data_IF_850945593309
#
_entry.id   IF_850945593309
#
_cell.length_a   1.000
_cell.length_b   1.000
_cell.length_c   1.000
_cell.angle_alpha   90.00
_cell.angle_beta   90.00
_cell.angle_gamma   90.00
#
_symmetry.space_group_name_H-M   'P 1'
#
loop_
_entity.id
_entity.type
_entity.pdbx_description
1 polymer ?
#
# COMPACT_ATOMS: atom_id res chain seq x y z
N UNK A 1 -31.91 1.43 -9.37
CA UNK A 1 -30.80 1.68 -8.60
C UNK A 1 -30.31 0.13 -7.59
N UNK A 2 -29.64 -1.04 -7.50
CA UNK A 2 -29.91 -2.35 -6.74
C UNK A 2 -29.30 -1.99 -5.97
N UNK A 3 -30.05 -2.28 -4.72
CA UNK A 3 -29.45 -2.22 -3.43
C UNK A 3 -28.55 -3.68 -3.42
N UNK A 4 -27.77 -3.90 -4.08
CA UNK A 4 -26.18 -4.67 -3.25
C UNK A 4 -25.76 -4.44 -1.87
N UNK A 5 -25.86 -5.23 -1.22
CA UNK A 5 -25.20 -4.84 0.53
C UNK A 5 -23.95 -4.60 0.25
N UNK A 6 -23.57 -3.71 1.82
CA UNK A 6 -22.29 -3.17 1.10
C UNK A 6 -21.26 -4.31 1.75
N UNK A 7 -20.23 -4.90 1.21
CA UNK A 7 -18.96 -5.39 1.07
C UNK A 7 -17.73 -4.66 0.97
N UNK A 8 -16.76 -5.25 0.95
CA UNK A 8 -15.21 -4.84 1.29
C UNK A 8 -14.84 -5.40 -0.12
N UNK A 9 -14.19 -4.74 -1.07
CA UNK A 9 -13.92 -5.02 -2.16
C UNK A 9 -12.81 -4.17 -2.91
N UNK A 10 -11.72 -5.78 -3.44
CA UNK A 10 -10.38 -4.95 -3.48
C UNK A 10 -10.29 -4.51 -4.77
N UNK A 11 -9.75 -2.82 -4.87
CA UNK A 11 -9.14 -2.22 -5.57
C UNK A 11 -7.99 -1.97 -6.07
N UNK A 12 -6.92 -2.49 -5.50
CA UNK A 12 -5.54 -2.86 -5.62
C UNK A 12 -5.17 -4.43 -4.76
N UNK A 13 -4.21 -4.99 -5.34
CA UNK A 13 -3.24 -5.69 -4.97
C UNK A 13 -2.29 -6.64 -5.42
N UNK A 14 -1.65 -7.14 -4.60
CA UNK A 14 -0.15 -7.62 -5.38
C UNK A 14 0.36 -8.53 -4.17
N UNK A 15 0.92 -9.88 -4.98
CA UNK A 15 1.61 -11.10 -4.09
C UNK A 15 2.91 -10.53 -3.67
N UNK A 16 3.35 -10.58 -3.04
CA UNK A 16 4.46 -9.83 -1.98
C UNK A 16 5.89 -11.38 -2.81
N UNK A 17 6.87 -11.11 -2.95
CA UNK A 17 7.81 -12.38 -3.37
C UNK A 17 9.39 -11.34 -2.63
N UNK A 18 10.02 -12.06 -3.05
CA UNK A 18 11.47 -11.59 -2.51
C UNK A 18 12.79 -11.37 -3.69
N UNK A 19 12.79 -9.95 -3.72
CA UNK A 19 13.46 -9.23 -5.09
C UNK A 19 15.01 -10.46 -4.79
N UNK A 20 14.78 -11.51 -5.78
CA UNK A 20 16.07 -12.06 -5.62
C UNK A 20 17.70 -11.47 -6.23
N UNK A 21 17.30 -10.52 -6.76
CA UNK A 21 18.76 -9.97 -7.46
C UNK A 21 19.06 -8.66 -6.52
N UNK A 22 18.74 -8.15 -5.42
CA UNK A 22 18.94 -7.47 -4.49
C UNK A 22 19.48 -8.01 -2.71
N UNK A 23 20.51 -7.42 -2.57
CA UNK A 23 21.13 -7.91 -1.31
C UNK A 23 20.09 -7.64 -0.50
N UNK A 24 20.46 -8.34 0.50
CA UNK A 24 19.45 -7.64 1.80
C UNK A 24 19.42 -6.51 2.23
N UNK A 25 18.31 -5.71 2.07
CA UNK A 25 18.52 -4.35 2.17
C UNK A 25 17.62 -3.69 3.77
N UNK A 26 18.06 -2.64 4.20
CA UNK A 26 17.39 -2.49 5.34
C UNK A 26 16.76 -0.71 4.93
N UNK A 27 16.23 -0.28 5.34
CA UNK A 27 15.63 1.04 5.36
C UNK A 27 15.35 1.31 6.62
N UNK A 28 15.57 2.65 7.31
CA UNK A 28 15.22 3.39 8.48
C UNK A 28 14.90 4.92 7.90
N UNK A 29 13.82 5.57 8.87
CA UNK A 29 13.44 6.96 8.56
C UNK A 29 13.35 7.28 7.81
N UNK A 30 12.11 6.69 7.10
CA UNK A 30 11.60 6.64 5.53
C UNK A 30 10.18 6.48 5.82
N UNK A 31 9.76 7.63 4.50
CA UNK A 31 8.24 7.65 4.55
C UNK A 31 8.27 6.76 2.86
N UNK A 32 7.49 5.85 3.07
CA UNK A 32 6.87 5.23 1.67
C UNK A 32 5.48 5.89 1.20
N UNK A 33 5.31 6.06 0.00
CA UNK A 33 3.69 6.55 -0.49
C UNK A 33 3.39 5.68 -2.06
N UNK A 34 1.93 5.17 -2.44
CA UNK A 34 1.56 4.78 -3.14
C UNK A 34 0.37 5.03 -3.79
N UNK A 35 0.19 5.84 -4.62
CA UNK A 35 -0.83 6.33 -5.37
C UNK A 35 -1.86 5.09 -5.55
N UNK A 36 -3.31 4.71 -5.22
CA UNK A 36 -3.95 3.74 -5.40
C UNK A 36 -5.32 4.21 -6.08
N UNK A 37 -5.55 3.90 -7.25
CA UNK A 37 -6.71 3.83 -7.92
C UNK A 37 -7.85 3.23 -8.29
N UNK A 38 -8.84 3.63 -7.52
CA UNK A 38 -9.89 3.51 -6.96
C UNK A 38 -10.95 3.29 -8.55
N UNK A 39 -11.64 2.11 -8.89
CA UNK A 39 -12.61 1.93 -10.08
C UNK A 39 -13.92 2.89 -9.62
N UNK A 40 -14.47 2.04 -8.29
CA UNK A 40 -15.45 2.70 -7.84
C UNK A 40 -15.55 3.41 -6.84
N UNK A 41 -17.02 3.42 -6.26
CA UNK A 41 -17.15 4.54 -4.94
C UNK A 41 -17.18 3.49 -3.79
N UNK A 42 -16.67 4.36 -2.78
CA UNK A 42 -17.37 3.42 -2.02
C UNK A 42 -17.02 4.84 -0.38
N UNK A 43 -17.34 3.97 0.83
CA UNK A 43 -17.36 4.94 1.89
C UNK A 43 -16.39 4.29 3.25
N UNK A 44 -15.67 3.30 2.66
CA UNK A 44 -13.98 2.96 3.50
C UNK A 44 -13.56 2.61 3.05
N UNK A 45 -11.79 2.59 3.20
CA UNK A 45 -10.71 1.86 3.17
C UNK A 45 -10.26 0.63 4.20
N UNK A 46 -9.31 -0.45 4.14
CA UNK A 46 -8.92 -1.27 4.24
C UNK A 46 -7.59 -1.95 4.28
N UNK A 47 -6.80 -1.95 4.94
CA UNK A 47 -4.98 -1.87 4.25
C UNK A 47 -4.56 -3.40 4.79
N UNK A 48 -3.92 -4.41 3.57
CA UNK A 48 -3.14 -5.29 4.03
C UNK A 48 -1.60 -4.86 4.09
N UNK A 49 -1.15 -4.97 5.07
CA UNK A 49 0.47 -5.18 5.01
C UNK A 49 0.92 -6.33 4.98
N UNK A 50 2.46 -6.89 4.19
CA UNK A 50 2.59 -8.69 4.15
C UNK A 50 3.93 -8.26 4.27
N UNK A 51 4.43 -9.15 5.38
CA UNK A 51 5.80 -9.27 5.63
C UNK A 51 5.95 -10.44 5.81
N UNK A 52 5.31 -11.50 4.81
CA UNK A 52 5.55 -12.74 4.34
C UNK A 52 6.79 -12.91 4.43
N UNK A 53 7.50 -12.30 3.25
CA UNK A 53 8.40 -12.76 2.64
C UNK A 53 10.13 -12.82 3.92
N UNK A 54 10.03 -11.77 5.11
CA UNK A 54 10.82 -11.02 6.02
C UNK A 54 11.19 -12.26 6.77
N UNK A 55 12.28 -12.16 7.21
CA UNK A 55 13.05 -12.98 7.80
C UNK A 55 13.25 -12.61 9.92
N UNK A 56 12.72 -10.57 9.43
CA UNK A 56 12.92 -10.21 11.08
C UNK A 56 11.05 -9.38 11.04
N UNK A 57 10.95 -9.05 12.76
CA UNK A 57 9.64 -8.09 12.25
C UNK A 57 9.93 -7.09 11.99
N UNK A 58 8.85 -6.30 11.48
CA UNK A 58 8.84 -4.90 10.52
C UNK A 58 7.70 -4.39 11.62
N UNK A 59 8.10 -2.86 12.43
CA UNK A 59 7.04 -1.76 12.56
C UNK A 59 6.95 -1.00 11.90
N UNK A 60 5.70 -1.17 11.59
CA UNK A 60 5.31 0.66 10.90
C UNK A 60 4.68 1.28 11.87
N UNK A 61 5.24 2.38 11.85
CA UNK A 61 5.06 3.53 12.92
C UNK A 61 3.82 3.94 12.75
N UNK A 62 3.23 4.84 11.53
CA UNK A 62 2.17 5.53 11.01
C UNK A 62 1.97 5.02 9.61
N UNK A 63 0.57 5.06 9.33
CA UNK A 63 -0.01 5.11 8.44
C UNK A 63 -0.83 5.95 8.41
N UNK A 64 -1.08 6.61 7.21
CA UNK A 64 -2.19 7.58 6.22
C UNK A 64 -3.22 7.43 5.13
N UNK A 65 -4.43 7.44 5.16
CA UNK A 65 -4.79 7.51 3.81
C UNK A 65 -4.85 9.17 3.61
N UNK A 66 -4.19 9.80 2.07
CA UNK A 66 -4.68 10.92 1.80
C UNK A 66 -5.79 10.91 0.39
N UNK A 67 -6.95 11.20 1.01
CA UNK A 67 -8.21 10.88 0.00
C UNK A 67 -8.89 12.50 -0.15
N UNK A 68 -9.31 13.46 -1.31
CA UNK A 68 -10.33 14.35 -1.48
C UNK A 68 -9.38 15.52 -0.29
N UNK A 69 -8.52 15.99 -0.67
CA UNK A 69 -7.88 16.95 0.45
C UNK A 69 -7.91 16.50 1.90
N UNK A 70 -8.02 15.27 2.44
CA UNK A 70 -7.72 15.08 3.71
C UNK A 70 -6.54 13.95 3.94
N UNK A 71 -5.89 14.07 4.95
CA UNK A 71 -5.63 12.93 5.49
C UNK A 71 -6.35 12.23 6.73
N UNK A 72 -6.05 10.90 6.39
CA UNK A 72 -6.72 10.03 7.96
C UNK A 72 -6.16 9.13 8.25
N UNK A 73 -5.70 9.10 9.65
CA UNK A 73 -5.27 7.98 10.48
C UNK A 73 -5.55 6.90 9.97
N UNK A 74 -4.43 5.51 9.60
CA UNK A 74 -5.24 4.54 9.72
C UNK A 74 -4.63 3.57 11.28
N UNK A 75 -5.58 2.93 11.53
CA UNK A 75 -5.27 1.96 12.82
C UNK A 75 -5.11 0.27 12.52
N UNK A 76 -4.52 -0.02 13.68
CA UNK A 76 -4.69 -1.63 13.66
C UNK A 76 -4.79 -1.66 15.12
N UNK A 77 -6.17 -2.60 15.49
CA UNK A 77 -6.46 -2.65 16.64
C UNK A 77 -6.63 -1.40 17.31
N UNK A 78 -7.03 -0.60 17.13
CA UNK A 78 -7.11 1.08 17.61
C UNK A 78 -5.74 1.31 17.87
N UNK A 79 -4.17 0.91 17.48
CA UNK A 79 -3.29 1.42 17.47
C UNK A 79 -2.70 2.21 16.18
N UNK A 80 -1.97 3.40 16.10
CA UNK A 80 -1.04 3.65 15.18
C UNK A 80 0.09 3.27 14.41
N UNK A 81 0.65 2.29 15.33
CA UNK A 81 1.91 1.53 14.65
C UNK A 81 1.34 -0.04 14.85
N UNK A 82 2.00 -0.77 14.03
CA UNK A 82 1.59 -2.43 14.03
C UNK A 82 2.87 -2.87 13.96
N UNK A 83 3.55 -3.85 14.37
CA UNK A 83 4.35 -4.61 14.52
C UNK A 83 4.40 -5.78 14.09
N UNK A 84 4.76 -6.22 12.65
CA UNK A 84 4.31 -7.33 12.12
C UNK A 84 5.16 -9.14 12.19
N UNK A 85 4.97 -9.79 12.24
CA UNK A 85 5.55 -10.82 12.78
C UNK A 85 6.61 -11.30 11.17
N UNK A 86 7.82 -11.74 11.04
CA UNK A 86 8.31 -12.61 9.92
C UNK A 86 7.25 -13.76 9.50
N UNK A 87 6.97 -13.82 8.14
CA UNK A 87 6.07 -14.82 7.59
C UNK A 87 4.74 -14.22 7.62
N UNK A 88 4.11 -13.30 8.57
CA UNK A 88 2.79 -12.71 8.93
C UNK A 88 2.45 -11.54 8.03
N UNK A 89 1.12 -11.22 8.02
CA UNK A 89 0.42 -10.06 8.05
C UNK A 89 -0.49 -9.22 8.56
N UNK A 90 -0.76 -7.65 8.45
CA UNK A 90 -1.68 -7.14 9.45
C UNK A 90 -2.57 -6.44 8.36
N UNK A 91 -3.35 -6.74 9.12
CA UNK A 91 -4.88 -6.03 8.21
C UNK A 91 -5.56 -4.99 8.76
N UNK A 92 -5.70 -3.92 8.48
CA UNK A 92 -5.45 -2.71 9.40
C UNK A 92 -7.29 -2.16 9.83
N UNK A 93 -7.82 -1.30 10.85
CA UNK A 93 -8.72 -1.05 10.78
C UNK A 93 -9.62 -0.68 9.95
N UNK A 94 -10.89 -1.08 9.65
CA UNK A 94 -11.69 -0.16 8.85
C UNK A 94 -11.42 1.04 8.78
N UNK A 95 -11.22 1.94 7.81
CA UNK A 95 -11.53 3.50 7.57
C UNK A 95 -12.16 4.02 7.14
N UNK A 96 -13.14 4.89 7.68
CA UNK A 96 -14.19 5.88 8.11
C UNK A 96 -13.99 6.74 6.71
N UNK A 97 -14.08 6.74 5.15
CA UNK A 97 -13.70 7.91 4.47
C UNK A 97 -14.51 7.57 3.06
N UNK A 98 -14.82 8.94 2.58
CA UNK A 98 -15.28 8.66 0.96
C UNK A 98 -14.29 8.60 0.06
N UNK A 99 -14.57 7.83 -0.87
CA UNK A 99 -13.72 6.92 -2.08
C UNK A 99 -14.41 7.52 -3.49
N UNK A 100 -14.20 8.32 -4.12
CA UNK A 100 -14.95 8.52 -5.19
C UNK A 100 -14.59 7.57 -6.85
N UNK A 101 -14.96 7.13 -7.57
CA UNK A 101 -15.16 5.93 -8.52
C UNK A 101 -14.24 7.00 -9.13
N UNK A 102 -13.38 6.49 -9.74
CA UNK A 102 -12.30 6.83 -10.65
C UNK A 102 -11.26 8.08 -10.13
N UNK A 103 -10.88 7.48 -9.25
CA UNK A 103 -10.09 9.04 -8.53
C UNK A 103 -8.88 7.54 -8.08
N UNK A 104 -7.81 8.66 -7.76
CA UNK A 104 -6.65 8.19 -7.18
C UNK A 104 -6.54 8.79 -5.95
N UNK A 105 -6.30 8.19 -4.84
CA UNK A 105 -5.84 8.11 -3.59
C UNK A 105 -4.62 7.57 -3.11
N UNK A 106 -3.91 8.26 -1.86
CA UNK A 106 -2.94 8.21 -1.66
C UNK A 106 -2.71 7.34 -1.06
N UNK A 107 -1.73 6.46 -0.52
CA UNK A 107 -1.74 5.31 1.04
C UNK A 107 0.08 5.72 1.51
N UNK A 108 0.34 6.49 2.54
CA UNK A 108 1.84 6.53 2.74
C UNK A 108 2.16 5.44 4.02
N UNK A 109 3.07 5.44 4.29
CA UNK A 109 3.40 5.03 5.70
C UNK A 109 5.12 5.10 5.96
N UNK A 110 5.04 5.23 7.41
CA UNK A 110 6.14 5.39 7.87
C UNK A 110 7.10 4.26 9.00
N UNK A 111 8.27 4.14 8.43
CA UNK A 111 9.43 3.14 8.84
C UNK A 111 10.74 3.94 9.76
N UNK A 112 10.38 4.03 11.00
CA UNK A 112 11.23 4.56 11.71
C UNK A 112 12.78 4.15 12.15
N UNK A 113 12.25 2.35 12.44
CA UNK A 113 13.52 2.00 12.95
C UNK A 113 14.03 1.81 11.56
N UNK A 114 15.59 0.66 11.71
CA UNK A 114 15.95 -0.29 11.10
C UNK A 114 15.09 -0.93 10.69
N UNK A 115 14.10 -1.50 9.40
CA UNK A 115 13.51 -2.34 8.74
C UNK A 115 13.89 -2.98 7.74
N UNK A 116 14.15 -4.14 7.86
CA UNK A 116 14.23 -5.48 6.31
C UNK A 116 13.45 -5.35 5.59
N UNK A 117 13.81 -4.86 4.11
CA UNK A 117 12.69 -4.60 3.29
C UNK A 117 12.58 -5.57 2.14
N UNK A 118 11.97 -6.53 2.86
CA UNK A 118 12.04 -8.08 1.93
C UNK A 118 11.05 -8.69 0.54
N UNK A 119 9.77 -8.32 1.90
CA UNK A 119 8.64 -8.16 1.10
C UNK A 119 8.23 -7.21 0.19
N UNK A 120 8.07 -7.13 -0.97
CA UNK A 120 8.04 -6.40 -2.16
C UNK A 120 7.52 -6.92 -3.37
N UNK A 121 6.76 -6.13 -4.35
CA UNK A 121 7.00 -6.24 -5.86
C UNK A 121 7.47 -5.05 -6.37
N UNK A 122 8.01 -5.76 -7.35
CA UNK A 122 8.59 -5.11 -8.73
C UNK A 122 7.88 -4.67 -9.26
N UNK A 123 7.64 -3.89 -9.92
CA UNK A 123 6.35 -3.14 -11.25
C UNK A 123 6.92 -2.23 -12.06
N UNK A 124 7.14 -2.54 -13.62
CA UNK A 124 7.36 -1.45 -14.38
C UNK A 124 6.24 -0.95 -15.09
N UNK A 125 5.39 -1.25 -14.88
CA UNK A 125 4.61 -0.61 -15.73
C UNK A 125 3.96 0.74 -15.86
N UNK A 126 3.95 1.67 -16.54
CA UNK A 126 4.60 2.98 -16.95
C UNK A 126 3.30 3.70 -15.46
N UNK A 127 2.32 3.58 -15.12
CA UNK A 127 1.20 3.79 -14.22
C UNK A 127 1.77 2.87 -12.71
N UNK A 128 2.93 2.33 -12.87
CA UNK A 128 2.87 1.82 -11.88
C UNK A 128 4.07 2.18 -10.80
N UNK A 129 4.02 3.32 -9.82
CA UNK A 129 5.05 3.61 -9.47
C UNK A 129 4.52 4.33 -8.01
N UNK A 130 5.31 4.14 -6.92
CA UNK A 130 5.38 4.80 -5.63
C UNK A 130 6.40 6.04 -5.76
N UNK A 131 6.65 6.40 -4.51
CA UNK A 131 7.43 7.52 -3.90
C UNK A 131 7.54 7.25 -2.35
N UNK A 132 9.03 7.31 -2.42
CA UNK A 132 9.71 7.18 -0.92
C UNK A 132 10.55 8.72 -0.56
N UNK A 133 10.64 9.08 0.53
CA UNK A 133 10.94 10.08 1.67
C UNK A 133 11.92 9.66 2.66
N UNK A 134 13.31 10.65 3.12
CA UNK A 134 13.44 10.57 4.09
C UNK A 134 12.93 11.04 5.42
N UNK A 135 12.25 10.89 6.40
CA UNK A 135 12.18 11.39 7.51
C UNK A 135 10.45 10.94 6.94
N UNK A 136 9.85 11.51 8.56
CA UNK A 136 7.97 11.29 8.64
C UNK A 136 7.54 12.52 7.33
N UNK A 137 7.06 12.23 6.75
CA UNK A 137 5.84 12.70 5.28
C UNK A 137 4.63 12.29 5.43
N UNK A 138 3.84 11.52 6.20
CA UNK A 138 2.64 10.72 5.88
C UNK A 138 1.76 11.28 6.16
N UNK A 139 1.79 13.01 6.60
CA UNK A 139 0.57 13.84 6.25
C UNK A 139 1.27 15.07 5.83
N UNK A 140 2.23 15.47 4.94
CA UNK A 140 2.24 16.32 4.04
C UNK A 140 2.23 16.17 2.45
N UNK A 141 1.27 16.93 1.74
CA UNK A 141 0.58 16.56 0.82
C UNK A 141 1.94 16.22 -0.74
N UNK A 142 2.80 17.14 -0.72
CA UNK A 142 4.18 16.80 -1.29
C UNK A 142 5.19 16.52 -0.50
N UNK A 143 5.61 15.15 -1.24
CA UNK A 143 7.11 14.89 -0.71
C UNK A 143 8.09 16.15 -1.06
N UNK A 144 8.75 16.43 0.28
CA UNK A 144 9.63 17.11 -0.48
C UNK A 144 10.76 16.85 -1.81
N UNK A 145 11.32 17.90 -2.58
CA UNK A 145 11.19 17.01 -3.79
C UNK A 145 12.88 16.67 -3.47
N UNK A 146 14.03 17.60 -2.81
CA UNK A 146 15.29 17.32 -2.70
C UNK A 146 15.63 16.09 -1.90
N UNK A 147 14.63 15.58 -1.13
CA UNK A 147 14.74 14.23 -0.37
C UNK A 147 13.69 13.62 -0.80
N UNK A 148 12.95 13.20 -1.43
CA UNK A 148 12.25 12.45 -2.50
C UNK A 148 12.76 11.90 -3.42
N UNK A 149 12.44 10.54 -4.01
CA UNK A 149 12.71 9.68 -5.26
C UNK A 149 11.23 8.97 -5.86
N UNK A 150 11.56 8.58 -6.78
CA UNK A 150 10.50 7.47 -6.95
C UNK A 150 10.97 6.38 -7.31
N UNK A 151 10.11 4.94 -7.52
CA UNK A 151 10.30 3.62 -7.10
C UNK A 151 9.24 3.24 -7.67
N UNK A 152 9.68 1.82 -8.28
CA UNK A 152 9.14 1.06 -8.75
C UNK A 152 8.63 -0.53 -7.91
N UNK A 153 9.00 -0.30 -7.10
CA UNK A 153 9.57 -1.34 -5.63
C UNK A 153 8.34 -0.98 -5.00
N UNK A 154 7.05 -1.96 -5.10
CA UNK A 154 5.95 -2.03 -3.84
C UNK A 154 6.46 -2.39 -2.49
N UNK A 155 6.55 -2.14 -1.37
CA UNK A 155 6.98 -3.11 -0.17
C UNK A 155 5.90 -2.75 0.50
N UNK A 156 5.54 -4.32 0.95
CA UNK A 156 4.83 -4.38 2.14
C UNK A 156 3.42 -4.26 1.88
N UNK A 157 3.18 -3.15 1.00
CA UNK A 157 1.04 -2.96 1.33
C UNK A 157 1.18 -3.96 0.04
N UNK A 158 -0.22 -4.91 0.16
CA UNK A 158 -0.12 -6.14 -0.80
C UNK A 158 -1.52 -5.96 -0.96
N UNK A 159 -2.58 -5.30 -0.22
CA UNK A 159 -4.30 -5.15 -0.56
C UNK A 159 -4.49 -3.77 -0.07
N UNK A 160 -5.32 -3.40 -0.90
CA UNK A 160 -6.29 -2.59 -0.66
C UNK A 160 -7.69 -2.74 -0.89
N UNK A 161 -8.69 -2.48 0.34
CA UNK A 161 -9.92 -3.09 -0.04
C UNK A 161 -10.92 -1.36 -0.31
N UNK A 162 -11.65 -1.64 -0.52
CA UNK A 162 -12.70 -0.37 -0.28
C UNK A 162 -13.98 -0.88 0.17
N UNK A 163 -14.88 -0.01 0.95
CA UNK A 163 -16.20 -0.40 1.25
C UNK A 163 -17.24 -0.11 0.44
N UNK A 164 -17.75 -0.68 -0.61
CA UNK A 164 -18.79 -0.71 -1.42
C UNK A 164 -19.90 -0.67 -1.04
N UNK A 165 -21.12 -0.62 -1.76
CA UNK A 165 -22.52 -1.30 -2.64
C UNK A 165 -22.56 -1.62 -4.15
N UNK A 166 -21.31 -1.00 -4.75
CA UNK A 166 -21.03 -0.99 -6.12
C UNK A 166 -20.96 -2.53 -6.54
N UNK A 167 -21.90 -3.28 -7.63
CA UNK A 167 -21.54 -4.60 -8.03
C UNK A 167 -20.10 -4.39 -8.76
N UNK A 168 -19.20 -5.59 -8.36
CA UNK A 168 -18.18 -5.24 -9.02
C UNK A 168 -17.72 -6.73 -9.41
N UNK A 169 -16.49 -6.72 -9.72
CA UNK A 169 -15.61 -8.16 -10.14
C UNK A 169 -13.98 -7.64 -9.93
N UNK A 170 -14.01 -8.56 -9.39
CA UNK A 170 -12.01 -8.77 -9.58
C UNK A 170 -11.73 -9.38 -9.94
N UNK A 171 -10.69 -9.56 -11.01
CA UNK A 171 -10.09 -9.77 -11.97
C UNK A 171 -8.52 -9.93 -11.18
N UNK A 172 -8.07 -11.85 -11.12
CA UNK A 172 -6.84 -11.70 -10.06
C UNK A 172 -6.02 -12.43 -11.29
N UNK A 173 -5.01 -11.98 -11.63
CA UNK A 173 -3.90 -12.72 -12.30
C UNK A 173 -3.08 -12.94 -12.03
N UNK A 174 -2.78 -14.58 -12.37
CA UNK A 174 -1.77 -14.62 -11.97
C UNK A 174 -1.16 -15.50 -13.19
N UNK A 175 0.32 -15.69 -13.19
CA UNK A 175 1.51 -15.78 -13.23
C UNK A 175 2.82 -14.99 -13.29
N UNK A 176 3.58 -15.07 -14.04
CA UNK A 176 5.33 -15.18 -13.77
C UNK A 176 5.64 -13.57 -14.19
N UNK A 177 6.63 -12.80 -14.50
CA UNK A 177 6.98 -11.51 -14.53
C UNK A 177 6.48 -11.03 -16.10
N UNK A 178 6.02 -11.96 -17.06
CA UNK A 178 5.27 -11.25 -18.23
C UNK A 178 4.10 -10.88 -17.83
N UNK A 179 3.07 -11.16 -16.79
CA UNK A 179 1.85 -11.12 -16.24
C UNK A 179 2.00 -9.55 -15.43
N UNK A 180 3.62 -9.59 -14.27
CA UNK A 180 3.22 -8.53 -13.81
C UNK A 180 4.39 -7.37 -14.52
N UNK A 181 4.18 -7.73 -16.16
CA UNK A 181 4.89 -6.54 -16.45
C UNK A 181 5.82 -6.47 -16.43
N UNK A 182 7.03 -7.31 -15.91
CA UNK A 182 8.48 -6.65 -15.40
C UNK A 182 9.61 -6.51 -16.61
N UNK A 183 9.09 -6.46 -17.84
CA UNK A 183 10.02 -6.57 -19.32
C UNK A 183 9.43 -5.27 -20.16
N UNK A 184 10.32 -3.62 -20.22
CA UNK A 184 9.66 -2.67 -20.68
C UNK A 184 10.20 -3.18 -21.97
N UNK A 185 9.06 -3.35 -23.12
CA UNK A 185 9.20 -3.22 -24.63
C UNK A 185 10.24 -2.05 -24.69
#
# INVERSE_FOLDING_TARGET
>A
MSNEPMHWASVWGNAVSIAENRPESFSKNITLRYPIYSHFEGTGICLTFDNYCGTEPITIEKTTVYVDGKFYPVTFGHQLSVTIPAGEHAISDGLKCYVKAQSTFDVSFYLKDYTQMRSVVFSCGPLSYGSYAIGDWTEVVHLPMDLSRTTHYFYFLSNVSVYTSTKNRTVVCYGDSITAQDWPD
#
